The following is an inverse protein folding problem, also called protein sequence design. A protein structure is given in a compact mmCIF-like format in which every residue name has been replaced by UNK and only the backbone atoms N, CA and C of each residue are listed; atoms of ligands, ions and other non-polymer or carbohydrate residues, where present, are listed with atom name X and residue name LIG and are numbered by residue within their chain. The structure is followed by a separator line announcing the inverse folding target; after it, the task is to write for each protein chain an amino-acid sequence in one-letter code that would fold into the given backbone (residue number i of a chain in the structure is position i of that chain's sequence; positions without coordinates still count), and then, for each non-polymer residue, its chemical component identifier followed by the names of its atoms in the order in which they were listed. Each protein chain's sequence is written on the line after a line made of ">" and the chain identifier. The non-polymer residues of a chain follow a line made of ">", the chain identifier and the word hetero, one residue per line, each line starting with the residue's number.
data_IF_164968725470
#
_entry.id   IF_164968725470
#
_cell.length_a   1.000
_cell.length_b   1.000
_cell.length_c   1.000
_cell.angle_alpha   90.00
_cell.angle_beta   90.00
_cell.angle_gamma   90.00
#
_symmetry.space_group_name_H-M   'P 1'
#
loop_
_entity.id
_entity.type
_entity.pdbx_description
1 polymer ?
#
# COMPACT_ATOMS: atom_id res chain seq x y z
N UNK A 1 25.46 -22.37 -5.83
CA UNK A 1 26.13 -20.54 -5.24
C UNK A 1 26.53 -20.27 -4.09
N UNK A 2 26.32 -20.98 -3.23
CA UNK A 2 27.11 -20.42 -1.96
C UNK A 2 28.28 -20.38 -1.89
N UNK A 3 29.27 -20.82 -2.39
CA UNK A 3 30.71 -19.87 -2.70
C UNK A 3 30.73 -19.11 -3.86
N UNK A 4 29.64 -18.83 -4.26
CA UNK A 4 29.63 -17.36 -5.15
C UNK A 4 29.27 -15.83 -4.31
N UNK A 5 28.66 -16.28 -3.49
CA UNK A 5 28.02 -14.72 -2.34
C UNK A 5 28.80 -14.74 -1.38
N UNK A 6 29.05 -13.64 -0.63
CA UNK A 6 29.26 -13.49 0.76
C UNK A 6 27.93 -14.09 1.38
N UNK A 7 28.80 -14.44 2.94
CA UNK A 7 28.06 -14.79 3.86
C UNK A 7 27.52 -14.26 4.51
N UNK A 8 26.50 -14.11 4.89
CA UNK A 8 25.91 -12.92 6.22
C UNK A 8 26.80 -13.48 7.41
N UNK A 9 27.19 -12.69 8.27
CA UNK A 9 27.65 -12.34 9.36
C UNK A 9 27.65 -11.63 10.32
N UNK A 10 26.94 -11.10 10.83
CA UNK A 10 26.37 -10.07 11.87
C UNK A 10 27.70 -9.97 12.70
N UNK A 11 28.11 -9.18 13.42
CA UNK A 11 27.35 -7.52 13.30
C UNK A 11 27.79 -7.06 11.71
N UNK A 12 28.83 -7.30 11.27
CA UNK A 12 29.58 -6.03 10.06
C UNK A 12 28.82 -6.63 8.98
N UNK A 13 27.53 -7.62 8.64
CA UNK A 13 27.11 -7.34 7.48
C UNK A 13 25.33 -7.22 7.86
N UNK A 14 25.09 -6.46 9.02
CA UNK A 14 23.90 -6.15 9.47
C UNK A 14 22.94 -5.43 8.73
N UNK A 15 21.45 -6.04 8.11
CA UNK A 15 21.04 -4.96 7.59
C UNK A 15 20.56 -3.80 8.54
N UNK A 16 20.22 -2.89 7.80
CA UNK A 16 19.37 -1.15 8.60
C UNK A 16 17.90 -1.65 8.78
N UNK A 17 17.53 -1.90 10.07
CA UNK A 17 15.83 -1.94 10.14
C UNK A 17 15.22 -1.22 10.65
N UNK A 18 16.23 0.30 10.26
CA UNK A 18 15.36 1.64 10.32
C UNK A 18 14.91 2.64 9.02
N UNK A 19 15.07 1.85 7.73
CA UNK A 19 15.07 2.60 6.81
C UNK A 19 13.34 2.80 6.73
N UNK A 20 12.73 3.76 6.72
CA UNK A 20 11.66 3.86 5.77
C UNK A 20 11.77 4.64 4.83
N UNK A 21 10.44 4.22 3.60
CA UNK A 21 10.69 4.96 2.49
C UNK A 21 10.49 6.32 2.09
N UNK A 22 11.32 6.99 1.31
CA UNK A 22 10.70 8.53 0.97
C UNK A 22 9.68 9.41 0.59
N UNK A 23 8.77 10.38 1.40
CA UNK A 23 7.94 10.19 0.68
C UNK A 23 8.07 11.36 -0.29
N UNK A 24 7.41 11.82 -1.11
CA UNK A 24 7.13 13.05 -2.57
C UNK A 24 7.30 14.52 -1.46
N UNK A 25 6.72 14.39 -0.75
CA UNK A 25 6.63 16.25 -0.19
C UNK A 25 8.03 16.17 1.03
N UNK A 26 8.98 15.15 1.59
CA UNK A 26 10.06 15.65 2.10
C UNK A 26 11.33 15.61 0.74
N UNK A 27 11.17 15.44 -0.34
CA UNK A 27 12.05 15.82 -1.53
C UNK A 27 12.25 16.85 -1.70
N UNK A 28 11.46 17.57 -1.39
CA UNK A 28 11.50 19.58 -1.64
C UNK A 28 12.37 20.30 -0.79
N UNK A 29 13.33 20.67 -0.72
CA UNK A 29 13.53 21.73 0.45
C UNK A 29 13.10 22.77 0.59
N UNK A 30 12.69 23.11 2.01
CA UNK A 30 11.60 24.02 2.82
C UNK A 30 12.75 24.45 3.47
N UNK A 31 12.58 26.32 3.41
CA UNK A 31 13.17 27.18 4.39
C UNK A 31 12.21 27.90 5.95
N UNK A 32 12.48 27.67 6.64
CA UNK A 32 11.52 28.78 7.34
C UNK A 32 12.20 29.56 8.20
N UNK A 33 12.02 30.85 8.86
CA UNK A 33 12.85 31.51 9.34
C UNK A 33 12.23 31.36 10.77
N UNK A 34 12.25 31.08 12.00
CA UNK A 34 11.77 31.59 13.02
C UNK A 34 12.93 32.24 14.12
N UNK A 35 11.81 32.39 15.32
CA UNK A 35 12.74 32.89 16.43
C UNK A 35 14.13 32.43 16.81
N UNK A 36 15.00 33.21 16.81
CA UNK A 36 16.53 32.44 17.52
C UNK A 36 16.11 31.96 18.91
N UNK A 37 15.21 32.08 19.83
CA UNK A 37 14.90 31.32 20.81
C UNK A 37 13.87 29.91 20.46
N UNK A 38 13.36 30.17 19.45
CA UNK A 38 12.03 29.06 19.26
C UNK A 38 12.62 27.59 18.83
N UNK A 39 12.66 26.53 19.40
CA UNK A 39 12.86 25.31 19.45
C UNK A 39 11.73 24.58 18.18
N UNK A 40 12.95 23.81 16.67
CA UNK A 40 12.48 23.02 16.41
C UNK A 40 12.51 22.14 16.26
N UNK A 41 11.90 21.16 16.08
CA UNK A 41 11.99 19.40 16.04
C UNK A 41 11.25 18.56 15.05
N UNK A 42 11.58 17.37 14.92
CA UNK A 42 11.21 16.43 13.74
C UNK A 42 9.59 17.00 13.90
N UNK A 43 9.02 17.14 15.16
CA UNK A 43 7.47 16.85 15.16
C UNK A 43 7.02 18.03 14.24
N UNK A 44 7.54 19.19 14.49
CA UNK A 44 7.15 20.37 13.83
C UNK A 44 7.44 20.04 12.39
N UNK A 45 8.70 19.68 12.20
CA UNK A 45 8.89 19.74 10.34
C UNK A 45 7.57 18.60 10.03
N UNK A 46 7.56 17.49 10.46
CA UNK A 46 6.77 16.59 10.05
C UNK A 46 4.90 17.34 10.17
N UNK A 47 4.83 18.48 10.81
CA UNK A 47 3.69 18.90 10.90
C UNK A 47 3.47 20.29 9.56
N UNK A 48 4.59 20.73 9.64
CA UNK A 48 4.71 21.66 8.49
C UNK A 48 5.19 20.99 6.99
N UNK A 49 5.13 19.60 6.88
CA UNK A 49 5.00 18.46 5.54
C UNK A 49 3.44 18.22 5.44
N UNK A 50 2.92 18.34 6.76
CA UNK A 50 1.78 17.27 6.77
C UNK A 50 1.61 16.24 6.62
N UNK A 51 2.52 14.90 7.58
CA UNK A 51 2.94 14.23 7.29
C UNK A 51 2.78 13.51 8.80
N UNK A 52 2.99 12.42 8.75
CA UNK A 52 3.43 11.64 10.34
C UNK A 52 4.68 11.49 10.51
N UNK A 53 5.49 11.75 12.15
CA UNK A 53 6.34 11.42 12.11
C UNK A 53 6.90 10.38 12.22
N UNK A 54 8.46 10.54 11.56
CA UNK A 54 9.15 9.47 11.09
C UNK A 54 9.28 8.23 11.75
N UNK A 55 9.33 8.56 13.59
CA UNK A 55 9.26 7.30 14.16
C UNK A 55 7.90 6.80 14.21
N UNK A 56 7.01 7.05 14.13
CA UNK A 56 5.25 6.52 13.81
C UNK A 56 5.07 5.86 12.75
N UNK A 57 6.05 6.68 11.43
CA UNK A 57 6.13 5.33 10.03
C UNK A 57 6.88 3.91 10.51
N UNK A 58 7.66 4.37 11.01
CA UNK A 58 8.41 3.18 11.24
C UNK A 58 8.12 2.11 11.91
N UNK A 59 7.00 2.83 12.98
CA UNK A 59 6.88 1.61 14.13
C UNK A 59 5.55 0.74 13.42
N UNK A 60 4.85 1.97 12.41
CA UNK A 60 3.93 0.99 11.28
C UNK A 60 4.68 0.07 10.84
N UNK A 61 5.53 0.02 10.07
CA UNK A 61 6.41 -0.48 9.02
C UNK A 61 6.97 -2.09 9.82
N UNK A 62 7.29 -2.00 11.67
CA UNK A 62 7.81 -2.94 12.40
C UNK A 62 6.85 -3.60 12.62
N UNK A 63 5.47 -3.17 13.21
CA UNK A 63 4.29 -3.49 13.65
C UNK A 63 3.74 -4.75 12.73
N UNK A 64 4.56 -5.74 12.92
CA UNK A 64 4.50 -7.12 12.62
C UNK A 64 3.05 -7.29 13.34
N UNK A 65 1.53 -7.54 12.55
CA UNK A 65 0.51 -7.78 13.52
C UNK A 65 0.75 -9.00 13.83
N UNK A 66 0.89 -9.26 15.00
CA UNK A 66 0.61 -10.28 16.05
C UNK A 66 -0.63 -10.81 16.21
N UNK A 67 -1.35 -11.84 15.14
CA UNK A 67 -2.37 -11.52 14.67
C UNK A 67 -3.57 -11.38 15.91
N UNK A 68 -4.11 -10.48 15.66
CA UNK A 68 -4.72 -9.93 16.89
C UNK A 68 -5.77 -8.46 16.96
N UNK A 69 -4.73 -7.30 16.22
CA UNK A 69 -5.45 -6.02 16.29
C UNK A 69 -5.70 -5.86 15.07
N UNK A 70 -7.07 -6.06 15.15
CA UNK A 70 -8.15 -5.76 13.63
C UNK A 70 -7.62 -4.31 13.23
N UNK A 71 -6.82 -4.53 12.07
CA UNK A 71 -6.73 -3.48 10.76
C UNK A 71 -8.35 -3.40 10.89
N UNK A 72 -8.92 -2.43 10.89
CA UNK A 72 -10.52 -1.92 10.49
C UNK A 72 -10.42 -2.05 9.22
N UNK A 73 -10.63 -4.06 9.43
CA UNK A 73 -11.20 -4.58 7.49
C UNK A 73 -12.50 -3.58 7.43
N UNK A 74 -12.57 -2.94 6.55
CA UNK A 74 -13.94 -2.53 6.36
C UNK A 74 -14.54 -4.03 5.76
N UNK A 75 -15.44 -4.89 6.37
CA UNK A 75 -16.04 -5.97 6.80
C UNK A 75 -17.56 -5.36 5.65
N UNK A 76 -17.03 -5.85 4.00
CA UNK A 76 -18.26 -5.51 3.19
C UNK A 76 -19.58 -6.49 3.06
N UNK A 77 -20.59 -6.18 3.62
CA UNK A 77 -21.47 -7.53 3.69
C UNK A 77 -21.46 -8.19 2.01
N UNK A 78 -21.36 -9.05 2.60
CA UNK A 78 -21.57 -10.21 1.74
C UNK A 78 -22.54 -11.35 1.43
N UNK A 79 -23.27 -11.58 0.38
CA UNK A 79 -24.14 -12.57 0.32
C UNK A 79 -23.70 -13.56 -0.64
N UNK A 80 -23.98 -14.84 -0.57
CA UNK A 80 -23.47 -16.15 -1.01
C UNK A 80 -24.76 -16.52 -1.54
N UNK A 81 -25.19 -16.77 -2.77
CA UNK A 81 -26.35 -17.93 -3.58
C UNK A 81 -25.88 -18.96 -3.36
N UNK A 82 -27.34 -19.54 -2.56
CA UNK A 82 -27.90 -21.12 -2.59
C UNK A 82 -27.14 -21.65 -3.71
N UNK A 83 -25.73 -22.84 -3.56
CA UNK A 83 -25.87 -23.10 -4.75
C UNK A 83 -26.79 -24.64 -5.07
N UNK A 84 -27.52 -25.26 -5.62
CA UNK A 84 -28.33 -26.69 -5.83
C UNK A 84 -27.64 -27.66 -6.72
N UNK A 85 -27.62 -28.80 -6.18
CA UNK A 85 -27.06 -29.90 -6.92
C UNK A 85 -27.07 -29.83 -8.59
N UNK A 86 -25.77 -30.14 -8.73
CA UNK A 86 -25.43 -30.28 -10.34
C UNK A 86 -24.96 -28.42 -10.62
N UNK A 87 -25.05 -27.31 -9.71
CA UNK A 87 -24.51 -26.16 -10.18
C UNK A 87 -23.07 -26.34 -9.69
N UNK A 88 -22.20 -25.57 -10.87
CA UNK A 88 -20.84 -25.43 -11.15
C UNK A 88 -19.98 -24.54 -10.44
N UNK A 89 -20.76 -23.74 -9.90
CA UNK A 89 -20.46 -22.23 -9.63
C UNK A 89 -21.59 -21.79 -8.53
N UNK A 90 -20.52 -20.80 -7.54
CA UNK A 90 -21.28 -20.02 -6.59
C UNK A 90 -21.72 -19.05 -6.85
N UNK A 91 -22.74 -17.68 -7.27
CA UNK A 91 -22.93 -16.67 -6.92
C UNK A 91 -22.52 -15.87 -5.53
N UNK A 92 -21.63 -14.99 -5.98
CA UNK A 92 -21.69 -13.95 -4.62
C UNK A 92 -21.51 -12.32 -5.48
N UNK A 93 -22.45 -12.10 -4.29
CA UNK A 93 -23.04 -10.77 -4.33
C UNK A 93 -22.38 -9.83 -2.96
N UNK A 94 -21.61 -8.68 -3.48
CA UNK A 94 -20.91 -7.89 -2.42
C UNK A 94 -21.82 -6.49 -2.62
N UNK A 95 -21.94 -6.01 -1.00
CA UNK A 95 -22.56 -4.60 -1.21
C UNK A 95 -21.80 -3.66 -1.12
N UNK A 96 -22.43 -2.88 -1.91
CA UNK A 96 -21.65 -1.73 -2.77
C UNK A 96 -22.10 0.11 -2.49
N UNK A 97 -22.24 0.96 -2.78
CA UNK A 97 -22.76 2.02 -2.04
C UNK A 97 -23.30 2.54 -4.32
N UNK A 98 -24.36 3.30 -3.96
CA UNK A 98 -24.66 3.19 -5.16
C UNK A 98 -23.72 5.10 -6.17
N UNK A 99 -23.62 4.35 -7.26
CA UNK A 99 -22.40 5.68 -7.71
C UNK A 99 -21.03 5.62 -7.64
N UNK A 100 -20.64 4.51 -7.02
CA UNK A 100 -19.13 4.01 -6.68
C UNK A 100 -19.10 2.50 -7.29
N UNK A 101 -20.01 1.77 -8.38
CA UNK A 101 -20.02 1.25 -9.01
C UNK A 101 -20.52 1.03 -10.40
N UNK A 102 -19.76 -0.28 -10.82
CA UNK A 102 -19.80 -0.35 -12.43
C UNK A 102 -18.93 0.32 -13.14
N UNK A 103 -18.63 0.04 -14.60
CA UNK A 103 -17.80 1.02 -15.90
C UNK A 103 -18.06 2.16 -16.23
N UNK A 104 -17.37 3.37 -15.59
CA UNK A 104 -17.82 4.90 -15.74
C UNK A 104 -18.14 4.95 -17.38
N UNK A 105 -18.93 5.33 -18.03
CA UNK A 105 -19.46 5.73 -19.20
C UNK A 105 -18.53 6.84 -19.70
N UNK A 106 -18.08 7.00 -21.29
CA UNK A 106 -17.39 7.76 -21.72
C UNK A 106 -15.96 7.74 -21.32
N UNK A 107 -15.46 7.00 -20.35
CA UNK A 107 -13.74 6.18 -20.06
C UNK A 107 -13.33 6.30 -21.82
N UNK A 108 -12.43 6.69 -21.81
CA UNK A 108 -11.57 6.33 -22.94
C UNK A 108 -10.97 4.78 -23.05
N UNK A 109 -11.26 4.73 -24.19
CA UNK A 109 -10.85 3.00 -24.48
C UNK A 109 -9.04 3.24 -24.85
N UNK A 110 -8.02 2.20 -23.75
CA UNK A 110 -6.47 2.41 -24.09
C UNK A 110 -6.00 1.58 -24.61
N UNK A 111 -6.76 0.54 -25.42
CA UNK A 111 -6.29 -0.94 -25.71
C UNK A 111 -4.97 -0.30 -27.00
N UNK A 112 -5.36 0.86 -27.43
CA UNK A 112 -4.53 1.28 -28.74
C UNK A 112 -3.62 2.08 -28.23
N UNK A 113 -3.38 2.46 -26.86
CA UNK A 113 -1.78 3.13 -26.71
C UNK A 113 -1.10 2.18 -26.11
N UNK A 114 0.41 2.85 -25.79
CA UNK A 114 1.43 2.49 -25.79
C UNK A 114 1.21 2.10 -23.80
N UNK A 115 0.86 3.14 -23.23
CA UNK A 115 0.42 2.59 -21.59
C UNK A 115 -0.81 2.15 -21.23
N UNK A 116 -1.34 0.80 -22.45
CA UNK A 116 -2.22 -0.21 -21.68
C UNK A 116 -2.15 -0.44 -20.60
N UNK A 117 -2.93 -0.73 -19.89
CA UNK A 117 -3.26 -1.71 -18.29
C UNK A 117 -2.72 -3.20 -18.99
N UNK A 118 -2.56 -3.73 -18.55
CA UNK A 118 -2.13 -5.51 -18.05
C UNK A 118 -1.73 -5.87 -17.25
N UNK A 119 -2.98 -6.84 -17.30
CA UNK A 119 -2.42 -8.01 -16.00
C UNK A 119 -2.36 -9.13 -16.05
N UNK A 120 -2.68 -10.36 -14.89
CA UNK A 120 -2.76 -11.77 -15.10
C UNK A 120 -3.53 -11.82 -13.94
N UNK A 121 -4.13 -13.34 -14.76
CA UNK A 121 -5.42 -13.85 -14.13
C UNK A 121 -4.56 -14.62 -13.10
N UNK A 122 -6.01 -15.50 -12.03
CA UNK A 122 -5.12 -16.60 -11.21
C UNK A 122 -4.21 -17.55 -11.27
N UNK A 123 -4.10 -17.87 -12.71
CA UNK A 123 -3.59 -18.72 -13.22
C UNK A 123 -2.43 -18.19 -13.77
N UNK A 124 -1.99 -17.26 -14.01
CA UNK A 124 -0.99 -16.28 -14.56
C UNK A 124 -1.04 -16.23 -15.76
N UNK A 125 -2.26 -16.34 -16.46
CA UNK A 125 -2.14 -15.63 -17.89
C UNK A 125 -2.23 -14.13 -17.87
N UNK A 126 -1.53 -13.79 -19.02
CA UNK A 126 -1.97 -12.92 -19.00
C UNK A 126 -3.56 -12.26 -19.82
N UNK A 127 -3.51 -10.81 -19.33
CA UNK A 127 -5.32 -9.92 -19.09
C UNK A 127 -5.27 -8.79 -19.57
N UNK A 128 -5.60 -8.25 -20.50
CA UNK A 128 -6.15 -6.97 -20.68
C UNK A 128 -7.10 -6.14 -19.54
N UNK A 129 -6.40 -5.02 -18.72
CA UNK A 129 -7.33 -4.57 -17.77
C UNK A 129 -8.19 -3.43 -17.95
#
# INVERSE_FOLDING_TARGET
>A
MYKMFPLYRPPLGADNLTEIPTPHKTLTQRFLTIAESEPFGPIDAANLLELPVASDTLSKLTEVQEQGDEAKVRLNKVIVGKQKEGERTAFKFTSSKAGSVGHRYGAARRDTKKDRAIGFDAEGRMVYL
#
